data_IF_214584669047
#
_entry.id   IF_214584669047
#
_cell.length_a   1.000
_cell.length_b   1.000
_cell.length_c   1.000
_cell.angle_alpha   90.00
_cell.angle_beta   90.00
_cell.angle_gamma   90.00
#
_symmetry.space_group_name_H-M   'P 1'
#
loop_
_entity.id
_entity.type
_entity.pdbx_description
1 polymer ?
#
# COMPACT_ATOMS: atom_id res chain seq x y z
N UNK A 1 -5.34 -25.14 10.35
CA UNK A 1 -4.27 -25.52 9.65
C UNK A 1 -4.11 -26.92 9.06
N UNK A 2 -5.28 -27.77 9.80
CA UNK A 2 -5.13 -29.41 8.97
C UNK A 2 -5.66 -29.10 7.55
N UNK A 3 -6.49 -27.99 6.85
CA UNK A 3 -7.26 -27.75 5.19
C UNK A 3 -5.96 -27.88 4.24
N UNK A 4 -4.89 -26.69 5.00
CA UNK A 4 -3.70 -26.11 4.11
C UNK A 4 -2.63 -27.55 4.08
N UNK A 5 -2.66 -27.80 5.30
CA UNK A 5 -1.58 -28.96 5.21
C UNK A 5 -1.85 -30.34 4.01
N UNK A 6 -3.44 -31.04 4.39
CA UNK A 6 -3.66 -31.45 3.57
C UNK A 6 -3.60 -31.00 1.64
N UNK A 7 -4.20 -30.20 1.54
CA UNK A 7 -3.69 -29.53 0.00
C UNK A 7 -2.51 -29.72 -0.22
N UNK A 8 -1.72 -28.85 0.41
CA UNK A 8 -0.24 -29.05 -0.03
C UNK A 8 0.25 -30.68 -0.42
N UNK A 9 -0.59 -31.50 0.65
CA UNK A 9 0.05 -33.16 0.56
C UNK A 9 -0.40 -33.69 -0.58
N UNK A 10 -1.71 -32.84 -1.41
CA UNK A 10 -1.88 -33.49 -2.50
C UNK A 10 -1.90 -32.63 -3.63
N UNK A 11 -0.33 -31.56 -3.39
CA UNK A 11 -0.11 -30.89 -4.37
C UNK A 11 -1.06 -30.03 -4.88
N UNK A 12 -1.93 -29.60 -4.13
CA UNK A 12 -2.95 -28.60 -4.28
C UNK A 12 -2.39 -27.16 -3.74
N UNK A 13 -2.14 -26.28 -4.30
CA UNK A 13 -1.35 -24.66 -3.74
C UNK A 13 -2.57 -23.92 -3.51
N UNK A 14 -2.67 -23.56 -1.69
CA UNK A 14 -3.88 -23.14 -1.11
C UNK A 14 -3.43 -21.28 -1.86
N UNK A 15 -4.29 -20.79 -2.54
CA UNK A 15 -4.51 -19.43 -3.16
C UNK A 15 -4.78 -18.43 -2.44
N UNK A 16 -6.07 -18.81 -2.26
CA UNK A 16 -7.18 -17.24 -1.61
C UNK A 16 -7.89 -17.89 -0.43
N UNK A 17 -8.07 -16.96 0.77
CA UNK A 17 -9.24 -17.20 1.62
C UNK A 17 -10.21 -15.95 1.26
N UNK A 18 -11.22 -16.54 0.67
CA UNK A 18 -12.04 -15.25 0.21
C UNK A 18 -12.82 -14.83 1.80
N UNK A 19 -13.18 -13.41 2.24
CA UNK A 19 -14.49 -12.62 3.22
C UNK A 19 -15.49 -13.24 2.12
N UNK A 20 -16.24 -13.24 2.54
CA UNK A 20 -17.68 -13.74 2.24
C UNK A 20 -18.21 -12.45 2.46
N UNK A 21 -18.84 -12.46 0.93
CA UNK A 21 -19.29 -11.03 0.42
C UNK A 21 -20.63 -10.72 0.68
N UNK A 22 -20.84 -9.27 0.48
CA UNK A 22 -22.17 -9.25 0.91
C UNK A 22 -22.91 -9.32 -0.29
N UNK A 23 -23.37 -10.61 -0.43
CA UNK A 23 -24.46 -11.68 -1.57
C UNK A 23 -25.35 -11.53 -0.66
N UNK A 24 -27.32 -11.42 -1.43
CA UNK A 24 -28.22 -11.56 -0.52
C UNK A 24 -28.19 -13.26 -0.01
N UNK A 25 -28.67 -13.17 0.97
CA UNK A 25 -29.13 -14.42 1.65
C UNK A 25 -27.52 -15.66 2.30
N UNK A 26 -26.54 -14.52 1.89
CA UNK A 26 -25.56 -15.27 2.29
C UNK A 26 -24.88 -14.78 3.72
N UNK A 27 -25.69 -13.98 4.36
CA UNK A 27 -25.60 -13.00 5.39
C UNK A 27 -25.00 -14.05 7.16
N UNK A 28 -25.27 -14.91 6.68
CA UNK A 28 -25.46 -16.03 8.41
C UNK A 28 -23.91 -16.43 8.04
N UNK A 29 -23.49 -16.39 6.52
CA UNK A 29 -22.26 -17.03 6.37
C UNK A 29 -20.77 -16.76 6.92
N UNK A 30 -21.27 -15.03 6.79
CA UNK A 30 -20.05 -13.79 6.99
C UNK A 30 -19.91 -13.99 8.24
N UNK A 31 -18.48 -13.98 8.50
CA UNK A 31 -17.73 -13.71 9.40
C UNK A 31 -16.83 -12.19 9.50
N UNK A 32 -16.30 -11.58 10.93
CA UNK A 32 -15.73 -10.77 10.94
C UNK A 32 -14.31 -10.55 10.24
N UNK A 33 -13.83 -9.55 9.88
CA UNK A 33 -12.55 -9.64 9.03
C UNK A 33 -11.44 -9.96 9.89
N UNK A 34 -11.59 -9.58 11.24
CA UNK A 34 -10.59 -9.97 12.08
C UNK A 34 -10.23 -11.50 12.28
N UNK A 35 -11.75 -12.46 11.83
CA UNK A 35 -11.12 -13.51 11.72
C UNK A 35 -10.57 -13.97 10.83
N UNK A 36 -10.45 -13.15 9.56
CA UNK A 36 -9.44 -14.06 8.36
C UNK A 36 -8.36 -13.26 9.04
N UNK A 37 -8.29 -12.34 9.48
CA UNK A 37 -6.52 -11.85 9.86
C UNK A 37 -5.99 -12.40 11.02
N UNK A 38 -6.76 -13.57 12.11
CA UNK A 38 -6.61 -14.04 12.96
C UNK A 38 -5.94 -15.47 12.45
N UNK A 39 -7.04 -16.08 11.69
CA UNK A 39 -6.73 -17.29 10.64
C UNK A 39 -4.37 -16.76 10.28
N UNK A 40 -4.55 -15.33 9.41
CA UNK A 40 -3.65 -15.48 8.88
C UNK A 40 -2.42 -15.34 9.47
N UNK A 41 -2.40 -14.76 10.88
CA UNK A 41 -1.41 -14.77 12.37
C UNK A 41 -1.30 -16.22 12.71
N UNK A 42 -2.16 -17.31 13.07
CA UNK A 42 -1.74 -18.29 13.38
C UNK A 42 -1.17 -19.36 12.09
N UNK A 43 -1.72 -19.08 10.76
CA UNK A 43 -0.64 -19.88 9.46
C UNK A 43 0.67 -19.21 9.45
N UNK A 44 1.07 -18.12 9.20
CA UNK A 44 2.55 -16.99 8.97
C UNK A 44 3.60 -17.42 9.73
N UNK A 45 4.69 -18.13 9.42
CA UNK A 45 5.56 -18.61 10.18
C UNK A 45 5.17 -19.80 11.38
N UNK A 46 4.05 -19.99 11.35
CA UNK A 46 3.94 -21.44 12.19
C UNK A 46 3.33 -22.71 11.03
N UNK A 47 3.77 -22.60 9.76
CA UNK A 47 3.56 -23.78 8.71
C UNK A 47 4.09 -23.08 7.58
N UNK A 48 5.18 -24.13 6.67
CA UNK A 48 5.73 -23.79 5.24
C UNK A 48 4.69 -22.83 4.76
N UNK A 49 5.32 -21.80 4.19
CA UNK A 49 5.09 -20.17 3.81
C UNK A 49 3.96 -21.12 2.00
N UNK A 50 4.59 -21.89 1.56
CA UNK A 50 3.41 -22.58 0.45
C UNK A 50 2.26 -22.90 0.52
N UNK A 51 1.93 -23.17 2.36
CA UNK A 51 0.91 -23.41 3.14
C UNK A 51 -0.31 -22.66 3.35
N UNK A 52 0.43 -21.01 2.87
CA UNK A 52 -0.24 -19.79 3.35
C UNK A 52 -0.69 -18.83 2.21
N UNK A 53 -2.14 -19.41 2.29
CA UNK A 53 -2.56 -18.33 1.45
C UNK A 53 -2.75 -16.69 1.41
N UNK A 54 -3.15 -15.94 0.63
CA UNK A 54 -3.49 -14.73 0.66
C UNK A 54 -5.13 -14.40 1.35
N UNK A 55 -5.11 -14.18 2.43
CA UNK A 55 -6.84 -13.37 2.87
C UNK A 55 -6.87 -12.18 1.85
N UNK A 56 -7.90 -12.12 1.56
CA UNK A 56 -8.44 -11.18 0.28
C UNK A 56 -9.99 -10.66 0.94
N UNK A 57 -10.28 -9.55 0.26
CA UNK A 57 -11.84 -8.78 0.53
C UNK A 57 -11.75 -8.36 -1.08
N UNK A 58 -12.98 -9.12 -1.52
CA UNK A 58 -13.82 -8.42 -2.96
C UNK A 58 -14.12 -6.73 -2.47
N UNK A 59 -13.56 -5.83 -3.21
CA UNK A 59 -14.07 -4.48 -3.35
C UNK A 59 -15.29 -4.50 -3.79
N UNK A 60 -16.36 -3.58 -3.35
CA UNK A 60 -17.56 -3.56 -3.95
C UNK A 60 -17.51 -2.94 -4.82
N UNK A 61 -18.30 -2.97 -5.76
CA UNK A 61 -18.21 -2.14 -7.19
C UNK A 61 -17.33 -2.37 -8.30
N UNK A 62 -16.54 -3.16 -7.75
CA UNK A 62 -15.37 -4.32 -9.16
C UNK A 62 -14.16 -3.58 -8.96
N UNK A 63 -13.69 -3.16 -7.39
CA UNK A 63 -12.08 -2.28 -7.26
C UNK A 63 -11.34 -3.50 -7.35
N UNK A 64 -11.43 -4.77 -7.52
CA UNK A 64 -10.38 -5.61 -6.94
C UNK A 64 -10.44 -6.58 -5.86
N UNK A 65 -9.26 -7.57 -5.76
CA UNK A 65 -9.03 -8.34 -4.50
C UNK A 65 -8.16 -7.70 -3.80
N UNK A 66 -8.29 -7.20 -2.94
CA UNK A 66 -7.49 -6.11 -1.80
C UNK A 66 -7.34 -7.32 -0.48
N UNK A 67 -6.01 -7.52 -0.32
CA UNK A 67 -5.05 -8.50 0.10
C UNK A 67 -5.53 -7.86 1.69
N UNK A 68 -5.70 -8.74 2.87
CA UNK A 68 -5.41 -7.98 4.33
C UNK A 68 -4.82 -9.10 4.65
N UNK A 69 -3.48 -8.68 5.93
CA UNK A 69 -2.38 -8.76 6.46
C UNK A 69 -2.51 -8.59 7.61
N UNK A 70 -2.05 -9.42 8.88
CA UNK A 70 -1.57 -8.86 10.03
C UNK A 70 -0.39 -7.73 9.68
N UNK A 71 -0.27 -6.91 11.01
CA UNK A 71 0.82 -5.89 10.46
C UNK A 71 2.12 -6.13 11.54
N UNK A 72 3.18 -6.40 10.29
CA UNK A 72 4.43 -7.20 10.57
C UNK A 72 5.46 -6.05 10.75
N UNK A 73 5.33 -4.69 10.42
CA UNK A 73 5.97 -3.32 9.91
C UNK A 73 5.76 -2.83 11.37
N UNK A 74 6.25 -2.58 12.43
CA UNK A 74 5.90 -1.63 13.72
C UNK A 74 6.30 -0.10 13.70
N UNK A 75 7.60 0.32 13.04
CA UNK A 75 8.31 1.45 12.89
C UNK A 75 9.18 1.51 12.00
N UNK A 76 9.84 3.05 11.71
CA UNK A 76 10.78 2.81 10.91
C UNK A 76 11.23 4.71 11.40
N UNK A 77 12.73 4.88 10.72
CA UNK A 77 13.35 5.90 11.04
C UNK A 77 13.99 6.17 9.29
N UNK A 78 15.32 6.79 9.29
CA UNK A 78 15.69 7.23 8.26
C UNK A 78 16.72 6.18 7.44
N UNK A 79 17.20 4.82 8.32
CA UNK A 79 17.86 3.94 7.85
C UNK A 79 17.47 2.58 8.75
N UNK A 80 16.79 2.72 9.53
CA UNK A 80 16.17 1.15 9.83
C UNK A 80 14.63 1.45 10.14
N UNK A 81 14.42 0.10 10.11
CA UNK A 81 13.04 -0.49 9.91
C UNK A 81 12.88 -1.36 11.11
N UNK A 82 11.77 -1.50 11.98
CA UNK A 82 11.45 -2.24 13.29
C UNK A 82 10.26 -3.28 12.82
N UNK A 83 10.55 -4.74 12.93
CA UNK A 83 9.51 -5.75 12.85
C UNK A 83 9.17 -6.42 13.70
N UNK A 84 8.26 -6.87 13.73
CA UNK A 84 7.94 -8.48 14.96
C UNK A 84 7.97 -9.66 13.49
N UNK A 85 8.40 -10.39 14.29
CA UNK A 85 7.64 -11.80 13.78
C UNK A 85 6.58 -12.57 14.48
N UNK A 86 6.32 -13.52 13.53
CA UNK A 86 5.24 -14.30 14.30
C UNK A 86 5.27 -15.11 16.01
N UNK A 87 6.22 -14.71 16.20
CA UNK A 87 6.71 -15.58 17.96
C UNK A 87 6.10 -13.80 18.71
N UNK A 88 6.12 -13.12 18.55
CA UNK A 88 6.33 -11.79 19.11
C UNK A 88 8.15 -11.20 19.05
N UNK A 89 8.67 -11.75 18.31
CA UNK A 89 10.45 -11.15 18.70
C UNK A 89 10.39 -9.63 17.78
N UNK A 90 10.75 -8.95 18.46
CA UNK A 90 10.66 -7.72 17.89
C UNK A 90 12.24 -7.47 17.69
N UNK A 91 12.48 -7.19 16.31
CA UNK A 91 13.89 -6.88 15.42
C UNK A 91 14.37 -5.58 14.71
N UNK A 92 15.24 -5.36 14.52
CA UNK A 92 15.99 -4.04 13.51
C UNK A 92 16.31 -4.64 12.60
N UNK A 93 15.92 -4.28 11.16
CA UNK A 93 16.57 -4.44 10.16
C UNK A 93 17.15 -2.80 9.36
N UNK A 94 18.63 -2.89 9.44
CA UNK A 94 19.52 -1.43 8.84
C UNK A 94 19.42 -1.55 7.34
N UNK A 95 18.90 -0.56 6.71
CA UNK A 95 18.49 -0.16 5.62
C UNK A 95 19.75 0.54 4.89
N UNK A 96 20.66 0.30 3.58
CA UNK A 96 21.45 1.19 2.56
C UNK A 96 21.38 2.84 3.03
N UNK A 97 22.37 3.39 3.47
CA UNK A 97 22.36 4.31 3.77
C UNK A 97 22.82 5.43 2.69
N UNK A 98 23.42 4.65 1.00
CA UNK A 98 23.76 5.35 0.07
C UNK A 98 23.23 4.94 -1.02
N UNK A 99 21.96 4.07 -0.98
CA UNK A 99 20.99 3.66 -1.99
C UNK A 99 20.61 5.02 -2.38
N UNK A 100 20.91 5.15 -3.96
CA UNK A 100 20.60 6.38 -4.73
C UNK A 100 19.66 5.71 -5.30
N UNK A 101 18.58 6.65 -5.99
CA UNK A 101 17.83 6.14 -6.75
C UNK A 101 17.49 6.00 -7.87
N UNK A 102 18.65 6.89 -8.44
CA UNK A 102 19.43 6.60 -9.78
C UNK A 102 19.91 5.10 -10.21
N UNK A 103 20.45 4.89 -9.54
CA UNK A 103 20.68 3.15 -9.30
C UNK A 103 19.59 2.22 -9.15
N UNK A 104 18.32 2.17 -9.14
CA UNK A 104 17.01 1.56 -9.36
C UNK A 104 17.04 0.66 -10.84
N UNK A 105 17.11 -0.34 -10.74
CA UNK A 105 16.19 -1.18 -11.73
C UNK A 105 15.13 -0.19 -12.79
N UNK A 106 14.95 0.44 -13.76
CA UNK A 106 14.50 1.25 -14.14
C UNK A 106 13.33 0.49 -15.07
N UNK A 107 11.77 0.00 -14.28
CA UNK A 107 10.97 -0.84 -14.87
C UNK A 107 10.25 -0.22 -14.80
N UNK A 108 9.09 0.43 -15.93
CA UNK A 108 7.72 1.00 -16.00
C UNK A 108 6.74 0.07 -15.66
N UNK A 109 6.40 0.23 -14.49
CA UNK A 109 5.19 -0.84 -13.92
C UNK A 109 3.77 0.31 -14.12
N UNK A 110 3.84 0.87 -15.05
CA UNK A 110 2.72 2.08 -15.53
C UNK A 110 1.93 0.67 -15.81
N UNK A 111 0.66 0.73 -15.85
CA UNK A 111 -1.22 0.29 -16.38
C UNK A 111 -0.96 0.91 -18.03
N UNK A 112 -1.00 0.34 -19.05
CA UNK A 112 -1.51 0.98 -20.18
C UNK A 112 -2.96 1.46 -19.99
N UNK A 113 -3.79 1.30 -19.49
CA UNK A 113 -4.95 1.77 -19.47
C UNK A 113 -5.43 3.52 -19.01
N UNK A 114 -5.66 4.32 -19.68
CA UNK A 114 -5.68 5.57 -19.17
C UNK A 114 -6.63 5.82 -18.29
N UNK A 115 -6.26 6.40 -16.97
CA UNK A 115 -6.91 6.87 -16.30
C UNK A 115 -6.57 5.67 -14.63
N UNK A 116 -5.81 4.48 -14.55
CA UNK A 116 -5.66 3.74 -13.41
C UNK A 116 -4.02 4.18 -13.40
N UNK A 117 -3.72 5.24 -13.27
CA UNK A 117 -2.52 5.37 -12.01
C UNK A 117 -2.47 5.16 -10.43
N UNK A 118 -3.85 5.70 -10.17
CA UNK A 118 -3.54 5.53 -8.95
C UNK A 118 -2.80 5.45 -7.62
N UNK A 119 -2.18 4.82 -6.55
CA UNK A 119 -1.02 4.88 -5.70
C UNK A 119 0.15 5.16 -6.69
N UNK A 120 0.56 4.28 -7.46
CA UNK A 120 1.59 4.26 -8.31
C UNK A 120 2.10 5.89 -8.75
N UNK A 121 0.81 6.91 -9.68
CA UNK A 121 0.93 7.94 -9.76
C UNK A 121 1.26 8.86 -8.92
N UNK A 122 1.05 8.54 -7.32
CA UNK A 122 1.71 9.42 -6.62
C UNK A 122 2.88 9.14 -5.87
N UNK A 123 3.53 7.83 -6.28
CA UNK A 123 4.85 7.37 -5.93
C UNK A 123 5.68 7.88 -7.10
N UNK A 124 5.49 7.69 -8.32
CA UNK A 124 5.95 8.53 -9.63
C UNK A 124 6.08 10.07 -9.93
N UNK A 125 5.24 10.80 -8.64
CA UNK A 125 4.75 12.44 -8.97
C UNK A 125 4.78 12.71 -9.70
N UNK A 126 3.34 11.65 -10.79
CA UNK A 126 2.61 12.71 -11.64
C UNK A 126 1.33 13.52 -11.09
N UNK A 127 0.90 13.20 -9.75
CA UNK A 127 -0.06 13.75 -9.19
C UNK A 127 0.22 13.60 -7.48
N UNK A 128 -0.01 14.93 -7.04
CA UNK A 128 0.09 14.93 -5.30
C UNK A 128 -0.77 14.54 -4.75
N UNK A 129 -1.99 14.18 -5.50
CA UNK A 129 -3.28 13.59 -4.51
C UNK A 129 -4.15 13.11 -5.10
N UNK A 130 -4.98 11.86 -4.65
CA UNK A 130 -6.28 11.39 -5.18
C UNK A 130 -7.23 11.85 -4.57
N UNK A 131 -8.10 12.48 -5.04
CA UNK A 131 -9.55 13.17 -4.25
C UNK A 131 -10.93 12.64 -4.89
N UNK A 132 -11.47 12.51 -4.10
CA UNK A 132 -12.92 12.00 -4.41
C UNK A 132 -13.77 13.14 -5.52
N UNK A 133 -14.73 13.07 -5.81
CA UNK A 133 -15.31 13.86 -6.86
C UNK A 133 -16.22 15.04 -5.82
N UNK A 134 -16.13 16.06 -6.26
CA UNK A 134 -16.54 17.48 -5.69
C UNK A 134 -15.82 17.58 -3.74
N UNK A 135 -14.84 17.19 -4.14
CA UNK A 135 -13.98 17.21 -2.91
C UNK A 135 -13.84 18.87 -2.45
N UNK A 136 -13.46 19.78 -4.15
CA UNK A 136 -13.08 20.65 -3.32
C UNK A 136 -14.00 21.76 -3.75
N UNK A 137 -15.16 21.23 -4.09
CA UNK A 137 -16.49 22.50 -3.74
C UNK A 137 -17.06 22.23 -2.46
N UNK A 138 -16.96 20.88 -1.99
CA UNK A 138 -17.28 20.52 -0.29
C UNK A 138 -16.21 21.38 0.37
N UNK A 139 -15.25 21.32 0.06
CA UNK A 139 -13.99 22.26 1.02
C UNK A 139 -14.48 23.67 0.64
N UNK A 140 -15.10 24.11 0.07
CA UNK A 140 -14.48 25.77 -0.42
C UNK A 140 -15.54 26.74 0.63
N UNK A 141 -16.36 25.97 1.75
CA UNK A 141 -17.15 26.26 2.83
C UNK A 141 -17.67 27.68 2.52
N UNK A 142 -18.18 28.29 1.40
CA UNK A 142 -18.41 29.78 0.84
C UNK A 142 -16.90 30.78 0.78
N UNK A 143 -16.03 30.33 0.02
CA UNK A 143 -15.47 31.41 -0.55
C UNK A 143 -13.99 32.06 0.03
N UNK A 144 -13.57 31.94 1.51
CA UNK A 144 -12.64 31.97 2.05
C UNK A 144 -11.15 31.56 1.29
N UNK A 145 -10.68 32.28 0.48
CA UNK A 145 -9.49 31.24 -0.33
C UNK A 145 -8.16 31.00 0.26
N UNK A 146 -8.69 29.87 0.92
CA UNK A 146 -7.34 30.03 2.34
C UNK A 146 -5.65 29.77 1.84
N UNK A 147 -5.17 30.36 1.99
CA UNK A 147 -3.59 30.71 1.92
C UNK A 147 -2.99 29.02 1.68
N UNK A 148 -3.07 28.01 1.98
CA UNK A 148 -2.71 26.62 1.63
C UNK A 148 -3.29 25.94 0.15
N UNK A 149 -4.06 27.07 -0.50
CA UNK A 149 -4.83 26.05 -1.78
C UNK A 149 -4.54 26.51 -2.86
N UNK A 150 -3.37 27.74 -2.58
CA UNK A 150 -2.40 27.91 -3.67
C UNK A 150 -1.66 26.46 -4.22
N UNK A 151 -1.87 25.94 -5.04
CA UNK A 151 -0.50 25.04 -6.03
C UNK A 151 0.45 25.57 -5.78
N UNK A 152 1.14 26.85 -6.28
CA UNK A 152 2.23 27.28 -6.10
C UNK A 152 3.19 26.51 -4.75
N UNK A 153 2.32 26.61 -3.67
CA UNK A 153 3.07 26.57 -2.71
C UNK A 153 3.37 24.96 -2.12
N UNK A 154 2.59 24.08 -2.81
CA UNK A 154 2.87 22.24 -2.93
C UNK A 154 3.77 21.88 -4.24
N UNK A 155 4.84 21.93 -4.01
CA UNK A 155 5.77 21.97 -5.36
C UNK A 155 6.54 20.75 -4.53
N UNK A 156 6.78 19.61 -4.60
CA UNK A 156 7.43 18.90 -4.22
C UNK A 156 9.08 18.76 -4.23
N UNK A 157 9.72 19.46 -3.46
CA UNK A 157 11.22 19.30 -3.26
C UNK A 157 11.71 18.78 -2.67
N UNK A 158 12.55 17.95 -3.56
CA UNK A 158 13.27 16.64 -2.66
C UNK A 158 13.75 16.71 -1.50
N UNK A 159 14.21 15.75 -0.71
CA UNK A 159 15.19 16.10 0.61
C UNK A 159 16.75 15.55 0.27
N UNK A 160 17.63 16.49 -0.78
CA UNK A 160 19.25 16.54 -1.23
C UNK A 160 19.56 17.65 -1.59
N UNK A 161 20.36 17.70 -2.05
CA UNK A 161 21.15 18.67 -2.53
C UNK A 161 21.27 19.36 -3.69
N UNK A 162 20.16 19.84 -4.12
CA UNK A 162 19.97 21.33 -5.27
C UNK A 162 19.79 20.75 -6.42
N UNK A 163 18.76 21.27 -7.17
CA UNK A 163 18.83 22.04 -8.28
C UNK A 163 19.36 23.44 -8.07
N UNK A 164 20.45 23.72 -8.36
CA UNK A 164 20.74 25.15 -8.47
C UNK A 164 19.96 25.74 -9.29
N UNK A 165 19.46 26.90 -8.52
CA UNK A 165 18.71 28.06 -9.54
C UNK A 165 19.79 28.34 -10.39
N UNK A 166 20.17 27.54 -11.67
CA UNK A 166 20.65 28.28 -12.92
C UNK A 166 19.57 28.96 -13.69
N UNK A 167 19.32 30.42 -12.82
CA UNK A 167 19.02 31.99 -14.29
C UNK A 167 18.85 32.96 -13.43
N UNK A 168 20.11 33.08 -13.62
CA UNK A 168 19.68 34.89 -13.90
C UNK A 168 21.13 35.56 -14.14
N UNK A 169 22.36 35.08 -14.42
CA UNK A 169 23.61 36.10 -14.92
C UNK A 169 22.88 36.03 -16.15
N UNK A 170 22.63 37.52 -16.36
CA UNK A 170 23.19 38.04 -17.84
C UNK A 170 22.24 39.84 -17.62
N UNK A 171 22.96 40.46 -16.79
CA UNK A 171 22.57 42.08 -16.91
C UNK A 171 23.67 42.54 -17.51
N UNK A 172 22.59 43.81 -18.52
CA UNK A 172 23.13 44.85 -19.06
C UNK A 172 23.83 44.26 -20.97
#
# INVERSE_FOLDING_TARGET
>A
RQLVHELVRIRVRPYYLYQCDLVHGAGHFRTPVAKGIEIMEGLRGHTSGYAVHQYVIDAPGGGGKIPVNPNYLISMSDHKIVLRNFEGYITTYEEPTDYKPEDAAKSSLKRPEPGQEGITGLLDGENIFIKPEGFDLLHDRGGIQHRLKDAAKWVPLGIGPGEKDEKKENGE
#
